data_IF_262180355507
#
_entry.id   IF_262180355507
#
_cell.length_a   1.000
_cell.length_b   1.000
_cell.length_c   1.000
_cell.angle_alpha   90.00
_cell.angle_beta   90.00
_cell.angle_gamma   90.00
#
_symmetry.space_group_name_H-M   'P 1'
#
loop_
_entity.id
_entity.type
_entity.pdbx_description
1 polymer ?
#
# COMPACT_ATOMS: atom_id res chain seq x y z
N UNK A 1 2.81 -3.27 8.45
CA UNK A 1 3.47 -4.30 7.02
C UNK A 1 2.64 -4.15 5.69
N UNK A 2 3.78 -3.90 4.74
CA UNK A 2 3.75 -4.05 3.68
C UNK A 2 3.54 -4.83 2.93
N UNK A 3 3.00 -5.35 1.69
CA UNK A 3 2.96 -6.36 0.71
C UNK A 3 3.43 -5.74 -0.78
N UNK A 4 4.98 -6.55 -0.80
CA UNK A 4 5.52 -5.79 -2.39
C UNK A 4 5.10 -6.99 -3.00
N UNK A 5 4.78 -6.36 -4.67
CA UNK A 5 4.61 -7.57 -5.77
C UNK A 5 6.11 -7.14 -6.80
N UNK A 6 6.23 -8.38 -7.20
CA UNK A 6 8.06 -7.96 -7.95
C UNK A 6 7.65 -7.35 -9.76
N UNK A 7 7.69 -6.54 -9.78
CA UNK A 7 7.40 -5.46 -11.13
C UNK A 7 7.30 -6.72 -12.28
N UNK A 8 8.64 -7.32 -12.57
CA UNK A 8 8.75 -8.57 -13.82
C UNK A 8 7.41 -9.90 -13.78
N UNK A 9 7.36 -10.17 -12.36
CA UNK A 9 6.65 -11.41 -12.13
C UNK A 9 5.87 -11.15 -11.05
N UNK A 10 4.14 -10.91 -11.59
CA UNK A 10 3.35 -10.40 -10.30
C UNK A 10 2.78 -11.70 -9.29
N UNK A 11 3.92 -12.66 -9.58
CA UNK A 11 3.20 -14.13 -8.75
C UNK A 11 3.84 -14.44 -7.78
N UNK A 12 4.88 -13.63 -7.71
CA UNK A 12 6.18 -13.18 -6.75
C UNK A 12 5.87 -12.04 -5.59
N UNK A 13 5.95 -11.93 -4.47
CA UNK A 13 5.44 -11.18 -3.48
C UNK A 13 6.61 -11.21 -1.88
N UNK A 14 6.46 -10.17 -1.56
CA UNK A 14 7.62 -10.21 -0.21
C UNK A 14 6.46 -9.87 1.00
N UNK A 15 6.58 -9.57 2.09
CA UNK A 15 5.91 -9.19 3.15
C UNK A 15 7.33 -8.12 3.98
N UNK A 16 6.89 -7.19 4.68
CA UNK A 16 8.38 -6.58 4.93
C UNK A 16 7.40 -5.89 5.73
N UNK A 17 8.07 -6.06 6.99
CA UNK A 17 7.72 -5.47 8.90
C UNK A 17 8.29 -4.09 8.54
N UNK A 18 7.43 -3.04 9.24
CA UNK A 18 7.91 -1.80 9.04
C UNK A 18 7.20 -1.10 10.60
N UNK A 19 8.05 -0.78 11.11
CA UNK A 19 7.84 -0.02 12.77
C UNK A 19 6.73 1.08 12.13
N UNK A 20 5.83 1.05 13.07
CA UNK A 20 4.69 2.21 13.09
C UNK A 20 5.40 3.44 13.62
N UNK A 21 5.25 4.58 11.99
CA UNK A 21 5.78 6.00 12.39
C UNK A 21 5.33 6.92 13.43
N UNK A 22 5.61 7.86 14.18
CA UNK A 22 4.73 8.65 15.11
C UNK A 22 3.69 9.68 14.06
N UNK A 23 3.03 9.55 14.79
CA UNK A 23 2.17 10.91 14.41
C UNK A 23 2.05 12.06 14.03
N UNK A 24 1.98 12.89 12.98
CA UNK A 24 2.38 14.24 12.51
C UNK A 24 0.60 15.16 12.71
N UNK A 25 0.55 16.02 13.46
CA UNK A 25 -0.49 16.71 13.45
C UNK A 25 -1.41 16.65 11.82
N UNK A 26 -2.48 16.48 12.15
CA UNK A 26 -3.54 16.23 10.97
C UNK A 26 -3.39 15.04 10.73
N UNK A 27 -2.42 14.11 10.62
CA UNK A 27 -2.61 12.54 10.89
C UNK A 27 -3.49 11.48 11.31
N UNK A 28 -3.53 10.80 10.84
CA UNK A 28 -4.41 9.12 11.42
C UNK A 28 -3.74 8.06 11.26
N UNK A 29 -3.53 6.77 12.32
CA UNK A 29 -3.05 5.53 11.88
C UNK A 29 -4.44 4.80 11.74
N UNK A 30 -4.75 4.18 10.28
CA UNK A 30 -5.72 2.82 10.08
C UNK A 30 -5.40 1.32 10.44
N UNK A 31 -6.15 0.95 11.67
CA UNK A 31 -5.07 -0.71 10.97
C UNK A 31 -6.49 -1.00 10.10
N UNK A 32 -5.44 -1.87 8.78
CA UNK A 32 -6.33 -2.42 7.65
C UNK A 32 -7.26 -3.56 7.94
N UNK A 33 -8.29 -4.09 8.33
CA UNK A 33 -8.77 -5.13 8.87
C UNK A 33 -9.03 -6.17 7.95
N UNK A 34 -9.14 -5.75 7.03
CA UNK A 34 -9.63 -6.58 5.31
C UNK A 34 -9.34 -5.68 4.30
N UNK A 35 -8.75 -6.13 2.56
CA UNK A 35 -8.82 -5.51 1.51
C UNK A 35 -9.14 -6.43 0.06
N UNK A 36 -9.53 -6.26 -0.66
CA UNK A 36 -9.77 -7.22 -1.58
C UNK A 36 -8.82 -7.18 -2.47
N UNK A 37 -8.38 -8.69 -2.75
CA UNK A 37 -7.43 -8.92 -4.62
C UNK A 37 -8.51 -9.29 -5.89
N UNK A 38 -9.00 -9.06 -6.58
CA UNK A 38 -9.64 -8.90 -7.81
C UNK A 38 -9.19 -8.88 -9.13
N UNK A 39 -9.71 -9.42 -10.04
CA UNK A 39 -8.86 -8.72 -11.45
C UNK A 39 -8.46 -7.61 -11.61
N UNK A 40 -8.93 -6.19 -10.82
CA UNK A 40 -8.20 -4.97 -11.24
C UNK A 40 -7.26 -5.12 -11.13
N UNK A 41 -6.50 -5.67 -9.74
CA UNK A 41 -5.37 -5.68 -9.27
C UNK A 41 -4.10 -6.35 -10.34
N UNK A 42 -4.55 -7.06 -10.88
CA UNK A 42 -3.86 -7.28 -11.96
C UNK A 42 -3.49 -6.46 -13.02
N UNK A 43 -4.39 -5.72 -13.27
CA UNK A 43 -4.51 -4.70 -14.48
C UNK A 43 -3.77 -3.44 -14.02
N UNK A 44 -3.61 -3.24 -12.65
CA UNK A 44 -2.60 -1.95 -11.70
C UNK A 44 -1.35 -2.76 -12.01
N UNK A 45 -0.90 -3.72 -11.92
CA UNK A 45 0.08 -3.84 -11.86
C UNK A 45 0.90 -4.45 -13.41
N UNK A 46 0.02 -4.70 -14.29
CA UNK A 46 0.90 -5.37 -16.10
C UNK A 46 0.69 -3.72 -16.70
N UNK A 47 0.05 -2.65 -16.26
CA UNK A 47 -0.28 -1.22 -16.74
C UNK A 47 0.40 -0.16 -15.47
N UNK A 48 0.89 -0.70 -14.55
CA UNK A 48 2.17 0.06 -13.59
C UNK A 48 2.36 1.25 -14.23
N UNK A 49 3.48 1.28 -14.80
CA UNK A 49 4.38 2.04 -15.57
C UNK A 49 3.21 3.13 -16.33
N UNK A 50 2.31 2.57 -17.37
CA UNK A 50 1.80 3.39 -18.16
C UNK A 50 0.90 4.28 -17.10
N UNK A 51 -0.17 3.90 -16.39
CA UNK A 51 -1.02 4.24 -15.42
C UNK A 51 -0.10 5.29 -14.23
N UNK A 52 1.03 4.55 -13.99
CA UNK A 52 1.76 5.59 -13.38
C UNK A 52 1.76 5.29 -11.33
N UNK A 53 1.08 3.78 -11.63
CA UNK A 53 0.86 3.12 -10.26
C UNK A 53 1.91 2.58 -9.51
N UNK A 54 3.00 2.77 -9.70
CA UNK A 54 4.47 2.24 -9.22
C UNK A 54 4.59 3.54 -8.70
N UNK A 55 4.38 4.66 -9.50
CA UNK A 55 5.27 5.62 -8.87
C UNK A 55 4.28 6.46 -7.46
N UNK A 56 2.74 6.03 -7.65
CA UNK A 56 1.75 6.67 -6.89
C UNK A 56 1.82 5.95 -5.64
N UNK A 57 2.43 4.90 -5.45
CA UNK A 57 2.34 3.97 -4.28
C UNK A 57 3.72 2.75 -4.58
N UNK A 58 5.02 3.74 -4.23
CA UNK A 58 6.09 3.44 -4.23
C UNK A 58 6.40 2.05 -3.27
N UNK A 59 7.69 0.87 -3.79
CA UNK A 59 8.45 0.16 -2.36
C UNK A 59 9.38 0.85 -1.78
N UNK A 60 9.16 0.03 -0.17
CA UNK A 60 10.12 0.69 0.62
C UNK A 60 11.79 0.51 0.05
N UNK A 61 12.07 -0.46 -0.48
CA UNK A 61 13.14 -0.72 -1.11
C UNK A 61 13.48 -1.45 -2.56
N UNK A 62 14.23 -1.03 -3.43
CA UNK A 62 14.57 -1.43 -4.64
C UNK A 62 13.02 -1.22 -5.54
N UNK A 63 12.73 0.13 -5.56
CA UNK A 63 11.44 0.49 -6.27
C UNK A 63 11.37 0.34 -7.96
N UNK A 64 12.55 0.13 -8.45
CA UNK A 64 12.92 -0.63 -9.60
C UNK A 64 12.31 -1.96 -10.25
N UNK A 65 12.33 -2.75 -9.01
CA UNK A 65 12.12 -3.96 -8.66
C UNK A 65 11.08 -4.60 -8.22
N UNK A 66 10.49 -3.41 -7.28
CA UNK A 66 9.33 -4.42 -6.32
C UNK A 66 8.31 -3.28 -6.60
N UNK A 67 6.93 -3.30 -6.09
CA UNK A 67 5.76 -2.40 -6.16
C UNK A 67 4.61 -2.56 -5.07
N UNK A 68 3.67 -1.65 -5.04
CA UNK A 68 2.72 -2.20 -4.08
C UNK A 68 1.74 -1.68 -5.31
N UNK A 69 0.24 -2.56 -5.19
CA UNK A 69 -0.50 -2.50 -5.98
C UNK A 69 -2.01 -1.90 -4.58
N UNK A 70 -2.62 -1.05 -5.07
CA UNK A 70 -3.16 -0.43 -4.27
C UNK A 70 -4.60 -0.87 -5.00
N UNK A 71 -5.24 -1.37 -3.31
CA UNK A 71 -6.09 -1.99 -2.98
C UNK A 71 -7.71 -1.59 -2.57
N UNK A 72 -8.53 -1.92 -2.43
CA UNK A 72 -10.10 -1.47 -1.50
C UNK A 72 -10.23 -2.23 -0.74
N UNK A 73 -10.62 -1.69 0.40
CA UNK A 73 -10.72 -2.45 1.91
C UNK A 73 -11.31 -1.52 2.69
N UNK A 74 -11.74 -1.92 3.94
CA UNK A 74 -12.08 -1.18 5.78
C UNK A 74 -10.91 -1.51 6.48
N UNK A 75 -11.07 -0.51 7.56
CA UNK A 75 -9.67 -0.10 8.01
C UNK A 75 -10.54 0.63 9.09
N UNK A 76 -10.12 0.59 10.57
CA UNK A 76 -10.65 1.36 11.51
C UNK A 76 -9.85 2.24 12.19
N UNK A 77 -9.66 3.49 12.69
CA UNK A 77 -8.81 4.39 13.11
C UNK A 77 -8.50 3.87 14.32
N UNK A 78 -7.24 3.99 14.64
CA UNK A 78 -6.92 3.27 15.98
C UNK A 78 -6.14 4.31 16.84
N UNK A 79 -5.42 5.96 16.39
CA UNK A 79 -4.89 6.29 16.69
C UNK A 79 -5.03 7.62 15.98
N UNK A 80 -5.62 8.99 16.60
CA UNK A 80 -5.67 10.38 15.49
C UNK A 80 -4.67 10.93 16.48
N UNK A 81 -4.17 12.01 15.63
CA UNK A 81 -3.89 13.56 15.65
C UNK A 81 -4.46 14.72 14.78
N UNK A 82 -5.50 14.48 14.32
CA UNK A 82 -6.79 15.19 13.38
C UNK A 82 -7.72 15.51 14.26
N UNK A 83 -8.01 17.18 14.27
CA UNK A 83 -9.29 17.34 15.12
C UNK A 83 -10.10 17.07 14.17
N UNK A 84 -10.23 16.91 13.07
CA UNK A 84 -11.78 16.30 12.51
C UNK A 84 -12.37 14.37 12.16
N UNK A 85 -11.16 13.93 12.76
CA UNK A 85 -11.52 12.58 12.59
C UNK A 85 -11.02 11.94 14.33
N UNK A 86 -11.54 11.95 15.65
CA UNK A 86 -12.45 11.79 16.83
C UNK A 86 -12.21 10.11 16.53
#
# INVERSE_FOLDING_TARGET
MDIEIKRADLAQHRRIEAAPAPLAEGQARLRVDAFALTTNNITYGVFGDMLRYWAVFPASDEPEVWGRIPTWGFAECIESRSADLA
#
